data_IF_843709220660
#
_entry.id   IF_843709220660
#
_cell.length_a   1.000
_cell.length_b   1.000
_cell.length_c   1.000
_cell.angle_alpha   90.00
_cell.angle_beta   90.00
_cell.angle_gamma   90.00
#
_symmetry.space_group_name_H-M   'P 1'
#
loop_
_entity.id
_entity.type
_entity.pdbx_description
1 polymer ?
#
# COMPACT_ATOMS: atom_id res chain seq x y z
N UNK A 1 -10.92 -7.82 11.40
CA UNK A 1 -10.71 -9.26 11.05
C UNK A 1 -12.10 -9.57 10.22
N UNK A 2 -11.97 -10.47 9.29
CA UNK A 2 -12.66 -11.44 8.15
C UNK A 2 -12.74 -12.33 7.92
N UNK A 3 -13.94 -13.17 8.22
CA UNK A 3 -13.62 -14.72 7.98
C UNK A 3 -12.79 -15.21 9.01
N UNK A 4 -12.68 -15.15 9.68
CA UNK A 4 -11.52 -15.18 10.97
C UNK A 4 -9.90 -15.27 10.67
N UNK A 5 -9.80 -14.49 9.91
CA UNK A 5 -8.21 -13.91 9.19
C UNK A 5 -8.26 -12.92 10.11
N UNK A 6 -6.84 -12.26 10.55
CA UNK A 6 -6.38 -11.15 10.84
C UNK A 6 -5.88 -10.66 9.80
N UNK A 7 -5.79 -8.57 9.39
CA UNK A 7 -5.09 -8.41 8.78
C UNK A 7 -4.98 -7.25 9.25
N UNK A 8 -3.21 -6.83 9.19
CA UNK A 8 -2.97 -5.69 9.62
C UNK A 8 -2.21 -5.00 8.08
N UNK A 9 -2.97 -3.75 8.36
CA UNK A 9 -2.50 -2.69 7.35
C UNK A 9 -1.28 -1.98 8.02
N UNK A 10 -0.63 -2.22 6.82
CA UNK A 10 1.06 -1.22 6.94
C UNK A 10 1.32 -0.24 5.89
N UNK A 11 1.51 0.59 6.60
CA UNK A 11 1.59 2.26 5.66
C UNK A 11 2.77 2.59 5.73
N UNK A 12 3.81 1.87 4.59
CA UNK A 12 5.13 2.03 4.23
C UNK A 12 5.44 4.07 3.94
N UNK A 13 5.99 5.21 4.84
CA UNK A 13 6.30 6.26 5.18
C UNK A 13 7.88 6.40 5.03
N UNK A 14 8.78 7.69 4.24
CA UNK A 14 9.65 8.50 4.66
C UNK A 14 10.12 9.71 4.00
N UNK A 15 10.49 10.47 4.22
CA UNK A 15 10.92 11.77 4.04
C UNK A 15 11.71 12.14 2.77
N UNK A 16 12.56 10.70 2.81
CA UNK A 16 13.16 11.15 1.49
C UNK A 16 12.20 11.07 -0.39
N UNK A 17 11.62 11.53 -0.53
CA UNK A 17 11.21 12.09 -1.87
C UNK A 17 11.87 12.76 -2.65
N UNK A 18 11.96 12.60 -3.89
CA UNK A 18 13.06 12.77 -4.55
C UNK A 18 12.10 14.36 -5.45
N UNK A 19 10.90 14.25 -5.61
CA UNK A 19 9.99 14.46 -6.32
C UNK A 19 9.50 15.90 -5.43
N UNK A 20 8.93 15.38 -3.74
CA UNK A 20 8.22 16.23 -3.00
C UNK A 20 9.04 16.01 -1.62
N UNK A 21 10.12 16.75 -1.44
CA UNK A 21 10.87 16.78 0.36
C UNK A 21 9.26 16.77 1.35
N UNK A 22 9.92 16.13 2.01
CA UNK A 22 8.95 15.98 3.59
C UNK A 22 7.78 15.57 3.17
N UNK A 23 7.38 14.97 2.19
CA UNK A 23 5.91 14.68 1.63
C UNK A 23 4.89 14.44 2.47
N UNK A 24 5.82 13.14 3.61
CA UNK A 24 4.28 12.72 4.53
C UNK A 24 3.66 13.83 5.85
N UNK A 25 4.60 14.57 5.96
CA UNK A 25 4.80 15.85 6.89
C UNK A 25 3.89 16.88 5.91
N UNK A 26 3.87 16.65 4.62
CA UNK A 26 2.87 18.11 4.16
C UNK A 26 1.67 17.93 4.47
N UNK A 27 0.46 18.83 5.01
CA UNK A 27 -0.34 19.30 5.39
C UNK A 27 -1.65 19.36 4.09
N UNK A 28 -2.41 18.47 4.39
CA UNK A 28 -4.16 19.06 3.86
C UNK A 28 -4.68 19.18 4.54
N UNK A 29 -5.46 20.25 4.22
CA UNK A 29 -6.49 21.11 5.23
C UNK A 29 -6.03 20.81 6.56
N UNK A 30 -4.84 21.35 6.63
CA UNK A 30 -4.79 21.34 8.35
C UNK A 30 -3.71 20.14 8.56
N UNK A 31 -4.15 18.70 8.47
CA UNK A 31 -3.58 17.63 9.17
C UNK A 31 -2.31 17.06 8.30
N UNK A 32 -1.21 16.34 8.65
CA UNK A 32 -0.18 15.60 7.63
C UNK A 32 -0.65 14.82 6.83
N UNK A 33 -0.25 14.59 5.86
CA UNK A 33 -0.57 13.54 5.06
C UNK A 33 -0.50 12.08 5.08
N UNK A 34 0.79 11.91 6.07
CA UNK A 34 0.49 10.44 6.85
C UNK A 34 -0.51 10.25 7.54
N UNK A 35 -0.97 11.39 8.41
CA UNK A 35 -2.23 10.73 8.69
C UNK A 35 -3.36 10.71 8.51
N UNK A 36 -3.49 11.19 7.51
CA UNK A 36 -4.87 11.39 5.98
C UNK A 36 -4.80 9.96 5.68
N UNK A 37 -3.62 9.23 5.66
CA UNK A 37 -3.80 7.81 5.41
C UNK A 37 -4.15 6.65 6.92
N UNK A 38 -3.43 7.02 7.62
CA UNK A 38 -3.92 6.27 8.90
C UNK A 38 -5.64 6.80 8.83
N UNK A 39 -5.94 7.64 9.28
CA UNK A 39 -7.42 8.13 9.27
C UNK A 39 -8.20 7.29 8.49
N UNK A 40 -7.80 7.15 7.27
CA UNK A 40 -8.47 6.75 6.35
C UNK A 40 -8.70 5.00 6.62
N UNK A 41 -7.56 4.34 6.76
CA UNK A 41 -7.34 3.31 6.67
C UNK A 41 -8.22 2.86 8.45
N UNK A 42 -8.09 3.77 9.53
CA UNK A 42 -9.03 3.54 10.54
C UNK A 42 -10.78 3.40 10.38
N UNK A 43 -10.78 3.60 9.30
CA UNK A 43 -12.53 3.72 8.85
C UNK A 43 -12.57 2.11 8.01
N UNK A 44 -11.55 1.09 7.56
CA UNK A 44 -12.29 -0.25 7.12
C UNK A 44 -12.66 -0.64 8.46
N UNK A 45 -13.75 -1.42 8.22
CA UNK A 45 -14.00 -2.83 9.24
C UNK A 45 -13.38 -4.03 9.38
N UNK A 46 -12.32 -4.15 8.64
CA UNK A 46 -11.18 -5.47 8.91
C UNK A 46 -9.91 -5.54 9.27
N UNK A 47 -9.08 -3.80 9.18
CA UNK A 47 -8.23 -3.89 10.19
C UNK A 47 -7.93 -4.01 11.68
N UNK A 48 -7.21 -5.19 11.60
CA UNK A 48 -7.01 -5.35 12.63
C UNK A 48 -5.68 -4.72 14.16
N UNK A 49 -4.62 -4.17 13.00
CA UNK A 49 -3.63 -3.35 13.25
C UNK A 49 -3.34 -2.18 12.20
N UNK A 50 -2.96 -1.25 12.43
CA UNK A 50 -2.63 -0.07 11.37
C UNK A 50 -1.50 0.03 12.27
N UNK A 51 -0.26 -0.02 10.92
CA UNK A 51 1.12 0.65 11.71
C UNK A 51 2.03 1.26 10.31
N UNK A 52 2.27 2.32 10.99
CA UNK A 52 3.30 3.51 10.04
C UNK A 52 4.72 2.84 9.92
N UNK A 53 5.15 2.33 8.84
CA UNK A 53 6.37 1.25 8.60
C UNK A 53 7.51 2.60 8.01
N UNK A 54 8.39 3.19 8.78
CA UNK A 54 9.42 4.77 8.43
C UNK A 54 10.91 4.07 9.09
N UNK A 55 11.64 4.79 8.23
CA UNK A 55 13.08 5.22 8.44
C UNK A 55 13.27 6.41 9.46
N UNK A 56 12.30 7.06 8.97
CA UNK A 56 12.54 8.47 9.60
C UNK A 56 11.67 8.60 11.62
N UNK A 57 12.69 8.69 12.35
CA UNK A 57 12.31 9.18 13.58
C UNK A 57 10.76 10.21 13.78
N UNK A 58 11.32 11.32 13.23
CA UNK A 58 10.27 12.34 13.32
C UNK A 58 8.90 12.21 12.84
N UNK A 59 8.81 10.97 11.56
CA UNK A 59 7.37 10.17 11.19
C UNK A 59 6.61 9.58 12.23
N UNK A 60 8.20 8.63 13.31
CA UNK A 60 7.29 7.88 14.29
C UNK A 60 6.72 9.03 15.05
N UNK A 61 7.62 9.47 15.68
CA UNK A 61 6.79 10.77 16.79
C UNK A 61 6.12 11.16 16.25
N UNK A 62 5.85 11.99 15.44
CA UNK A 62 4.14 12.37 14.89
C UNK A 62 3.12 11.52 15.19
N UNK A 63 3.06 10.44 14.16
CA UNK A 63 2.11 9.19 14.32
C UNK A 63 1.73 8.50 15.57
N UNK A 64 2.77 8.69 16.20
CA UNK A 64 2.85 8.21 17.50
C UNK A 64 1.92 8.73 18.95
N UNK A 65 2.05 10.41 18.51
CA UNK A 65 2.04 11.78 19.41
C UNK A 65 0.38 11.54 18.81
N UNK A 66 -0.10 10.69 17.93
CA UNK A 66 -1.97 11.32 17.42
C UNK A 66 -2.32 9.70 17.98
N UNK A 67 -1.52 8.68 18.58
CA UNK A 67 -1.91 7.25 18.89
C UNK A 67 -2.25 6.51 18.20
N UNK A 68 -1.51 6.53 16.48
CA UNK A 68 -1.77 5.56 15.94
C UNK A 68 0.24 4.72 16.40
N UNK A 69 -0.22 3.54 16.00
CA UNK A 69 1.42 2.74 15.87
C UNK A 69 2.40 2.90 14.98
N UNK A 70 3.59 2.97 15.30
CA UNK A 70 5.02 3.28 14.10
C UNK A 70 5.96 2.47 14.85
N UNK A 71 6.29 1.91 13.61
CA UNK A 71 7.54 0.72 13.50
C UNK A 71 8.66 1.08 12.80
N UNK A 72 10.17 1.13 13.02
CA UNK A 72 10.90 2.04 12.89
C UNK A 72 11.96 0.38 11.91
N UNK A 73 11.97 1.24 10.44
CA UNK A 73 12.55 0.07 9.65
C UNK A 73 13.79 0.73 9.01
N UNK A 74 14.78 0.16 8.68
CA UNK A 74 15.58 0.13 7.68
C UNK A 74 15.47 1.00 6.50
N UNK A 75 16.64 1.55 5.72
CA UNK A 75 16.55 2.14 4.71
C UNK A 75 16.02 1.66 3.71
N UNK A 76 15.00 1.74 2.96
CA UNK A 76 14.67 0.62 1.77
C UNK A 76 14.48 1.60 0.46
N UNK A 77 14.56 0.87 -0.61
CA UNK A 77 14.06 1.70 -2.31
C UNK A 77 12.82 1.41 -2.37
N UNK A 78 12.22 0.63 -2.09
CA UNK A 78 10.68 0.17 -2.05
C UNK A 78 10.02 -0.07 -0.76
N UNK A 79 8.50 0.52 -0.91
CA UNK A 79 7.47 0.10 -0.30
C UNK A 79 7.47 -0.93 0.09
N UNK A 80 7.38 -1.93 -0.37
CA UNK A 80 7.22 -3.76 -0.53
C UNK A 80 8.44 -4.13 0.22
N UNK A 81 10.12 -3.48 0.03
CA UNK A 81 10.81 -3.86 0.63
C UNK A 81 10.81 -3.70 2.26
N UNK A 82 10.18 -2.40 2.20
CA UNK A 82 9.89 -1.62 3.68
C UNK A 82 8.81 -2.92 4.16
N UNK A 83 8.01 -3.12 3.89
CA UNK A 83 6.67 -4.08 4.52
C UNK A 83 7.09 -5.46 4.82
N UNK A 84 7.86 -5.75 3.76
CA UNK A 84 8.53 -7.02 3.76
C UNK A 84 9.68 -7.10 5.27
N UNK A 85 10.65 -6.28 5.64
CA UNK A 85 11.31 -6.12 6.46
C UNK A 85 10.65 -6.55 7.89
N UNK A 86 9.28 -6.13 8.21
CA UNK A 86 8.85 -5.89 9.14
C UNK A 86 7.64 -7.62 9.71
N UNK A 87 6.98 -7.70 8.13
CA UNK A 87 6.66 -9.12 7.85
C UNK A 87 6.15 -9.95 8.70
N UNK A 88 7.38 -10.55 8.87
CA UNK A 88 7.36 -11.76 9.77
C UNK A 88 7.45 -11.49 11.48
N UNK A 89 7.41 -10.26 12.04
CA UNK A 89 7.44 -9.84 13.40
C UNK A 89 5.95 -9.31 12.96
N UNK A 90 5.30 -9.87 11.99
CA UNK A 90 3.64 -9.01 12.34
C UNK A 90 2.73 -10.81 12.37
N UNK A 91 1.86 -10.32 14.06
CA UNK A 91 1.17 -11.46 13.86
C UNK A 91 -0.16 -11.20 13.20
N UNK A 92 -0.19 -11.85 12.03
CA UNK A 92 -1.59 -11.42 11.43
C UNK A 92 -1.47 -12.74 10.41
N UNK A 93 -2.45 -13.22 9.78
CA UNK A 93 -2.45 -14.08 8.29
C UNK A 93 -2.28 -13.24 6.87
N UNK A 94 -2.77 -11.86 7.62
CA UNK A 94 -2.94 -11.05 5.76
C UNK A 94 -1.68 -9.46 6.16
N UNK A 95 -1.34 -9.06 4.97
CA UNK A 95 -0.56 -7.79 5.00
C UNK A 95 -1.42 -7.18 3.83
N UNK A 96 -2.02 -5.69 4.13
CA UNK A 96 -2.28 -4.84 3.33
C UNK A 96 -1.63 -3.60 3.41
N UNK A 97 -0.64 -3.70 2.64
CA UNK A 97 0.26 -2.35 1.90
C UNK A 97 -0.65 -1.25 1.68
N UNK A 98 -1.13 0.15 1.86
CA UNK A 98 -1.41 0.46 1.90
C UNK A 98 -0.50 2.05 1.70
N UNK A 99 -0.07 2.67 0.46
CA UNK A 99 1.02 3.64 0.44
C UNK A 99 0.56 4.83 1.04
N UNK A 100 1.54 5.52 2.13
CA UNK A 100 1.49 6.40 2.84
C UNK A 100 0.99 8.08 2.11
N UNK A 101 1.26 7.62 0.90
CA UNK A 101 0.68 8.94 -0.40
C UNK A 101 -0.45 8.75 -1.03
N UNK A 102 -1.52 8.15 -0.48
CA UNK A 102 -3.07 8.14 -0.60
C UNK A 102 -3.93 8.19 0.01
N UNK A 103 -4.11 10.01 0.83
CA UNK A 103 -4.80 10.48 1.40
C UNK A 103 -6.24 10.02 1.23
N UNK A 104 -6.38 9.99 -0.02
CA UNK A 104 -8.12 9.56 -0.49
C UNK A 104 -8.27 8.30 -0.60
N UNK A 105 -7.78 6.81 -0.24
CA UNK A 105 -8.34 5.98 -0.29
C UNK A 105 -9.66 5.56 0.37
N UNK A 106 -10.63 4.98 -0.30
CA UNK A 106 -11.44 4.54 -0.04
C UNK A 106 -11.97 3.38 1.11
N UNK A 107 -12.72 3.77 2.40
CA UNK A 107 -12.65 2.20 3.09
C UNK A 107 -13.29 1.33 2.93
N UNK A 108 -13.91 1.86 2.06
CA UNK A 108 -14.99 0.41 1.10
C UNK A 108 -14.25 -0.17 0.26
N UNK A 109 -13.50 0.71 -0.70
CA UNK A 109 -13.23 0.01 -1.80
C UNK A 109 -11.31 -1.18 -0.72
N UNK A 110 -11.07 -0.72 0.15
CA UNK A 110 -10.05 -1.41 1.25
C UNK A 110 -10.84 -2.71 1.46
N UNK A 111 -12.15 -2.40 1.92
CA UNK A 111 -12.80 -3.99 2.31
C UNK A 111 -13.49 -4.27 1.42
N UNK A 112 -13.47 -4.18 0.43
CA UNK A 112 -13.51 -4.70 -1.10
C UNK A 112 -12.17 -5.66 -1.60
N UNK A 113 -10.78 -4.86 -1.46
CA UNK A 113 -9.77 -5.91 -1.44
C UNK A 113 -9.85 -6.95 -0.94
N UNK A 114 -10.00 -7.00 0.13
CA UNK A 114 -9.60 -8.02 1.21
C UNK A 114 -10.79 -8.79 1.68
N UNK A 115 -12.18 -8.82 1.03
CA UNK A 115 -13.65 -9.35 0.92
C UNK A 115 -12.82 -10.54 -0.25
N UNK A 116 -12.33 -9.74 -1.63
CA UNK A 116 -12.08 -10.75 -2.54
C UNK A 116 -10.82 -11.33 -2.94
N UNK A 117 -9.78 -10.90 -1.66
CA UNK A 117 -8.92 -11.60 -1.65
C UNK A 117 -8.89 -12.83 -0.52
N UNK A 118 -9.84 -12.89 0.28
CA UNK A 118 -10.03 -14.06 0.85
C UNK A 118 -10.68 -15.23 0.53
N UNK A 119 -11.96 -14.30 -0.15
CA UNK A 119 -12.86 -15.38 -0.44
C UNK A 119 -12.51 -16.07 -1.63
N UNK A 120 -11.51 -15.42 -2.72
CA UNK A 120 -11.07 -16.12 -3.88
C UNK A 120 -9.57 -17.43 -3.33
N UNK A 121 -8.99 -17.16 -1.97
CA UNK A 121 -7.84 -17.60 -1.18
C UNK A 121 -6.64 -16.99 -2.27
N UNK A 122 -6.13 -15.64 -2.59
CA UNK A 122 -5.49 -15.21 -3.02
C UNK A 122 -4.12 -15.05 -2.35
N UNK A 123 -2.82 -15.34 -2.86
CA UNK A 123 -1.82 -15.42 -2.60
C UNK A 123 -1.44 -13.16 -2.73
N UNK A 124 -2.30 -13.01 -3.27
CA UNK A 124 -1.66 -11.44 -3.90
C UNK A 124 -3.10 -10.53 -4.64
N UNK A 125 -3.22 -9.48 -3.95
CA UNK A 125 -4.46 -8.40 -4.84
C UNK A 125 -3.18 -7.52 -5.23
N UNK A 126 -3.52 -6.85 -6.26
CA UNK A 126 -3.16 -5.94 -7.22
C UNK A 126 -4.13 -5.11 -7.84
N UNK A 127 -4.96 -3.98 -6.46
CA UNK A 127 -6.23 -3.36 -7.59
C UNK A 127 -5.53 -2.51 -9.07
N UNK A 128 -6.68 -2.39 -9.80
CA UNK A 128 -6.37 -1.55 -11.08
C UNK A 128 -7.54 -0.88 -10.88
N UNK A 129 -7.51 0.55 -11.24
CA UNK A 129 -8.60 1.16 -12.24
C UNK A 129 -8.89 1.64 -13.52
N UNK A 130 -9.61 2.11 -13.70
CA UNK A 130 -9.69 2.69 -15.19
C UNK A 130 -9.00 3.52 -16.00
N UNK A 131 -8.73 3.13 -16.97
CA UNK A 131 -7.76 4.32 -17.66
C UNK A 131 -8.66 5.36 -18.12
N UNK A 132 -8.02 6.91 -17.55
CA UNK A 132 -8.21 7.79 -18.17
C UNK A 132 -7.26 8.50 -18.86
N UNK A 133 -8.11 9.67 -19.79
CA UNK A 133 -7.29 10.56 -21.12
C UNK A 133 -5.93 10.81 -20.05
N UNK A 134 -4.80 10.55 -20.69
CA UNK A 134 -3.51 10.53 -20.33
C UNK A 134 -2.37 9.62 -19.60
N UNK A 135 -3.56 8.83 -19.36
CA UNK A 135 -2.74 7.85 -18.15
C UNK A 135 -1.50 7.19 -19.12
N UNK A 136 -2.03 6.77 -19.81
CA UNK A 136 -0.76 5.86 -21.19
C UNK A 136 0.55 6.71 -21.08
N UNK A 137 0.43 8.09 -21.42
CA UNK A 137 1.76 9.21 -21.68
C UNK A 137 2.34 9.75 -20.37
N UNK A 138 1.37 9.19 -19.01
CA UNK A 138 2.29 9.65 -18.04
C UNK A 138 3.20 8.61 -17.16
N UNK A 139 4.26 9.19 -17.05
CA UNK A 139 5.21 7.86 -16.78
C UNK A 139 5.41 8.18 -14.63
N UNK A 140 4.42 8.72 -14.31
CA UNK A 140 4.33 8.59 -12.60
C UNK A 140 2.90 7.61 -12.91
N UNK A 141 2.20 7.22 -14.04
CA UNK A 141 1.44 6.02 -13.69
C UNK A 141 1.77 4.80 -14.30
N UNK A 142 1.74 3.83 -13.13
CA UNK A 142 2.10 2.15 -13.01
C UNK A 142 1.11 1.85 -13.88
N UNK A 143 1.28 0.86 -15.00
CA UNK A 143 0.57 0.42 -15.56
C UNK A 143 0.53 -1.20 -15.83
N UNK A 144 -0.51 -1.74 -15.17
CA UNK A 144 -0.98 -3.23 -14.92
C UNK A 144 -1.25 -3.63 -16.27
N UNK A 145 -0.39 -4.64 -17.14
CA UNK A 145 -1.22 -5.98 -17.90
C UNK A 145 -1.70 -7.11 -17.64
N UNK A 146 -3.03 -7.09 -17.63
CA UNK A 146 -3.92 -8.16 -17.12
C UNK A 146 -4.48 -9.27 -18.18
N UNK A 147 -4.23 -10.85 -17.64
CA UNK A 147 -4.74 -11.72 -18.50
C UNK A 147 -5.83 -12.53 -17.63
N UNK A 148 -6.85 -12.94 -17.81
CA UNK A 148 -8.05 -13.60 -16.95
C UNK A 148 -8.19 -13.33 -15.62
N UNK A 149 -8.18 -12.07 -15.44
CA UNK A 149 -7.64 -11.70 -13.94
C UNK A 149 -6.50 -11.56 -13.22
N UNK A 150 -4.88 -12.26 -13.49
CA UNK A 150 -3.89 -12.00 -13.56
C UNK A 150 -2.91 -10.85 -14.08
N UNK A 151 -2.44 -10.41 -13.12
CA UNK A 151 -1.64 -9.30 -13.37
C UNK A 151 -0.14 -10.55 -14.00
N UNK A 152 0.29 -10.03 -15.25
CA UNK A 152 1.36 -10.24 -15.94
C UNK A 152 2.63 -9.81 -16.35
N UNK A 153 2.64 -8.23 -15.73
CA UNK A 153 3.26 -7.08 -15.91
C UNK A 153 3.35 -6.12 -15.49
N UNK A 154 3.80 -5.45 -15.27
CA UNK A 154 3.85 -3.89 -14.46
C UNK A 154 5.46 -2.99 -15.51
N UNK A 155 4.42 -2.17 -15.84
CA UNK A 155 5.60 -1.02 -16.61
C UNK A 155 4.79 0.25 -16.50
N UNK A 156 5.93 1.27 -17.11
CA UNK A 156 5.52 3.02 -16.66
C UNK A 156 5.66 2.86 -18.68
N UNK A 157 4.79 3.80 -18.95
CA UNK A 157 4.70 4.06 -20.33
C UNK A 157 4.51 3.07 -21.19
N UNK A 158 3.49 2.54 -21.48
CA UNK A 158 3.62 0.95 -22.40
C UNK A 158 3.92 1.27 -23.86
N UNK A 159 4.52 0.52 -24.58
CA UNK A 159 5.19 0.63 -25.87
C UNK A 159 3.96 -0.13 -26.61
N UNK A 160 3.22 -0.77 -26.17
CA UNK A 160 2.01 -1.05 -27.12
C UNK A 160 1.24 -1.11 -25.98
N UNK A 161 -0.13 -0.33 -26.54
CA UNK A 161 -1.62 -0.09 -25.66
C UNK A 161 -2.47 -1.05 -26.04
N UNK A 162 -2.73 -2.18 -25.42
CA UNK A 162 -3.89 -2.90 -25.63
C UNK A 162 -5.21 -2.66 -24.72
N UNK A 163 -5.94 -3.25 -24.66
CA UNK A 163 -7.00 -3.32 -24.27
C UNK A 163 -7.31 -4.34 -22.89
N UNK A 164 -6.21 -4.73 -22.49
CA UNK A 164 -6.24 -5.36 -21.20
C UNK A 164 -4.87 -4.49 -20.04
N UNK A 165 -4.40 -3.02 -20.42
CA UNK A 165 -3.78 -2.53 -20.12
C UNK A 165 -4.41 -1.46 -18.86
N UNK A 166 -4.17 -1.56 -17.69
CA UNK A 166 -4.96 -0.33 -16.84
C UNK A 166 -3.67 -0.13 -16.16
N UNK A 167 -4.40 1.35 -15.01
CA UNK A 167 -3.37 1.58 -14.01
C UNK A 167 -3.59 1.15 -12.98
N UNK A 168 -2.49 1.07 -11.88
CA UNK A 168 -2.45 0.14 -11.03
C UNK A 168 -3.05 1.43 -10.07
N UNK A 169 -4.09 0.73 -8.76
CA UNK A 169 -3.65 2.01 -7.88
C UNK A 169 -2.89 1.01 -6.61
N UNK A 170 -2.56 2.01 -5.65
CA UNK A 170 -1.10 2.52 -4.59
C UNK A 170 -1.29 1.39 -3.71
N UNK A 171 -2.18 0.03 -4.08
CA UNK A 171 -2.38 -0.82 -2.95
C UNK A 171 -1.96 -2.13 -3.23
N UNK A 172 -1.62 -2.99 -2.14
CA UNK A 172 -1.21 -4.06 -2.36
C UNK A 172 -1.59 -5.29 -1.25
N UNK A 173 -2.59 -6.09 -1.11
CA UNK A 173 -2.89 -7.17 -0.24
C UNK A 173 -2.65 -8.57 -0.10
N UNK A 174 -1.99 -9.17 0.88
CA UNK A 174 -1.00 -10.13 0.68
C UNK A 174 -1.03 -11.37 1.57
N UNK A 175 -0.86 -12.39 1.58
CA UNK A 175 -0.58 -13.71 2.59
C UNK A 175 0.47 -12.79 3.09
N UNK A 176 0.69 -12.64 4.58
CA UNK A 176 1.14 -12.00 4.88
C UNK A 176 2.74 -13.05 4.90
N UNK A 177 2.71 -14.23 4.82
CA UNK A 177 4.06 -15.34 4.33
C UNK A 177 4.58 -14.66 2.93
N UNK A 178 3.78 -14.06 1.62
CA UNK A 178 4.09 -13.97 0.35
C UNK A 178 4.99 -12.62 0.71
N UNK A 179 4.63 -11.20 1.47
CA UNK A 179 5.59 -10.58 1.32
C UNK A 179 6.59 -10.73 2.57
N UNK A 180 6.58 -11.64 3.55
CA UNK A 180 7.80 -11.88 4.20
C UNK A 180 9.40 -12.83 3.49
N UNK A 181 8.81 -13.06 2.15
CA UNK A 181 9.40 -14.13 1.13
C UNK A 181 10.03 -13.43 0.31
N UNK A 182 9.09 -11.78 0.10
CA UNK A 182 9.36 -10.53 -0.75
C UNK A 182 11.37 -10.00 -0.40
N UNK A 183 11.17 -10.40 1.11
CA UNK A 183 13.03 -10.13 1.49
C UNK A 183 13.92 -10.49 0.92
N UNK A 184 13.87 -12.23 0.43
CA UNK A 184 14.90 -13.03 -0.35
C UNK A 184 14.68 -12.59 -2.18
N UNK A 185 13.69 -11.78 -2.37
CA UNK A 185 13.98 -11.53 -4.04
C UNK A 185 15.28 -10.48 -4.20
N UNK A 186 15.94 -11.01 -5.62
CA UNK A 186 17.00 -9.92 -6.14
C UNK A 186 16.39 -8.85 -6.81
#
# INVERSE_FOLDING_TARGET
MYKNKTITCVIPSRMSSSRFPNKPLAKILGRELVLRVADSAKKSKYFDRIIVATEDQVIKDLVESEGYEAWITGKHYTCNHRVSEIASDLECDYVFNLQGDEPLSDPNHLDYIIEYGIDNELDMVQPIRKTLEGDNENPDVVQVIVNNGKVLYLMRIPEVITENVYPQLGYYFYKREVIDDYKNLD
#
